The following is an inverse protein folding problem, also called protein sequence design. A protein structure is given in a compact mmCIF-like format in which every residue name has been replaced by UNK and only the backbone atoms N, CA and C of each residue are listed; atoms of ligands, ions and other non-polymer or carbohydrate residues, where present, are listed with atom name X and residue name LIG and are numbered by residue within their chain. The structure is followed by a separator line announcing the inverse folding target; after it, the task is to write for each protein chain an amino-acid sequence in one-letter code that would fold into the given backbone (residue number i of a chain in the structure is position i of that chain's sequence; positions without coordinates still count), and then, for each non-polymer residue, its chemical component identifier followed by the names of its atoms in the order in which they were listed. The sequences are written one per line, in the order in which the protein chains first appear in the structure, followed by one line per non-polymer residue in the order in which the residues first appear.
data_IF_820975981082
#
_entry.id   IF_820975981082
#
_cell.length_a   1.000
_cell.length_b   1.000
_cell.length_c   1.000
_cell.angle_alpha   90.00
_cell.angle_beta   90.00
_cell.angle_gamma   90.00
#
_symmetry.space_group_name_H-M   'P 1'
#
loop_
_entity.id
_entity.type
_entity.pdbx_description
1 polymer ?
#
# COMPACT_ATOMS: atom_id res chain seq x y z
N UNK A 1 35.12 10.28 16.87
CA UNK A 1 34.49 9.65 18.55
C UNK A 1 33.25 9.21 17.96
N UNK A 2 33.30 7.78 18.76
CA UNK A 2 31.46 6.94 18.57
C UNK A 2 31.21 7.00 19.69
N UNK A 3 29.91 7.36 19.96
CA UNK A 3 28.80 7.31 21.49
C UNK A 3 27.65 6.98 21.05
N UNK A 4 26.59 6.13 22.07
CA UNK A 4 25.78 5.80 22.29
C UNK A 4 24.93 6.75 22.61
N UNK A 5 23.39 6.61 22.85
CA UNK A 5 22.62 7.75 23.39
C UNK A 5 22.25 6.44 24.62
N UNK A 6 22.35 7.12 25.63
CA UNK A 6 22.18 6.78 26.98
C UNK A 6 20.43 6.23 26.85
N UNK A 7 19.73 5.71 27.87
CA UNK A 7 18.34 5.67 28.49
C UNK A 7 17.69 6.93 28.96
N UNK A 8 18.67 8.06 29.32
CA UNK A 8 17.82 9.09 30.14
C UNK A 8 18.37 9.89 28.80
N UNK A 9 18.51 9.91 27.65
CA UNK A 9 18.84 10.17 26.33
C UNK A 9 20.40 11.23 26.03
N UNK A 10 20.96 11.20 26.81
CA UNK A 10 22.20 11.34 27.17
C UNK A 10 23.75 11.05 26.65
N UNK A 11 24.57 11.97 25.77
CA UNK A 11 25.39 11.53 25.05
C UNK A 11 26.62 11.90 26.24
N UNK A 12 27.50 10.75 26.54
CA UNK A 12 28.84 11.77 27.65
C UNK A 12 29.84 11.76 26.53
N UNK A 13 30.64 12.82 26.89
CA UNK A 13 32.03 13.05 26.12
C UNK A 13 32.90 13.13 27.22
N UNK A 14 34.05 12.11 26.79
CA UNK A 14 35.61 12.17 27.56
C UNK A 14 35.34 13.56 27.98
N UNK A 15 35.76 13.96 29.26
CA UNK A 15 36.59 15.05 29.85
C UNK A 15 35.50 16.52 29.67
N UNK A 16 34.56 16.46 28.45
CA UNK A 16 33.56 17.54 28.11
C UNK A 16 32.11 17.63 29.13
N UNK A 17 32.03 16.26 28.97
CA UNK A 17 30.62 16.00 30.40
C UNK A 17 29.93 15.55 29.26
N UNK A 18 28.47 15.89 30.04
CA UNK A 18 26.81 15.32 29.54
C UNK A 18 26.42 16.47 28.64
N UNK A 19 25.83 15.70 26.84
CA UNK A 19 24.81 16.50 26.53
C UNK A 19 23.60 15.56 26.12
N UNK A 20 22.48 17.02 26.66
CA UNK A 20 21.13 15.60 26.23
C UNK A 20 20.62 16.00 24.86
N UNK A 21 20.56 14.78 23.64
CA UNK A 21 19.90 14.91 22.78
C UNK A 21 18.71 13.84 22.10
N UNK A 22 18.28 13.27 23.24
CA UNK A 22 16.61 12.87 23.32
C UNK A 22 15.56 13.91 23.15
N UNK A 23 14.19 13.61 22.37
CA UNK A 23 13.38 14.07 22.33
C UNK A 23 13.62 15.65 21.31
N UNK A 24 14.61 15.35 20.00
CA UNK A 24 14.90 16.71 19.43
C UNK A 24 15.26 15.91 18.30
N UNK A 25 14.97 16.58 17.18
CA UNK A 25 15.37 16.19 15.49
C UNK A 25 16.76 16.05 15.44
N UNK A 26 17.12 15.52 14.30
CA UNK A 26 18.76 15.30 14.71
C UNK A 26 19.00 16.41 13.87
N UNK A 27 18.57 17.40 13.21
CA UNK A 27 19.31 18.72 12.85
C UNK A 27 19.45 19.50 13.89
N UNK A 28 18.16 19.75 15.14
CA UNK A 28 17.96 20.51 16.88
C UNK A 28 19.52 19.80 16.88
N UNK A 29 19.84 18.88 17.34
CA UNK A 29 20.91 17.78 17.86
C UNK A 29 21.96 18.40 17.29
N UNK A 30 22.08 18.33 16.33
CA UNK A 30 23.75 19.07 15.23
C UNK A 30 24.11 20.05 15.85
N UNK A 31 23.39 21.25 15.60
CA UNK A 31 23.14 22.45 16.15
C UNK A 31 23.75 22.64 17.50
N UNK A 32 22.72 22.58 18.37
CA UNK A 32 23.20 22.59 19.93
C UNK A 32 23.99 21.31 20.35
N UNK A 33 24.39 20.36 19.50
CA UNK A 33 26.09 19.92 20.10
C UNK A 33 26.99 20.57 19.48
N UNK A 34 27.36 21.58 18.33
CA UNK A 34 28.20 22.83 17.99
C UNK A 34 28.12 23.81 19.24
N UNK A 35 27.21 24.37 19.50
CA UNK A 35 27.43 25.20 20.16
C UNK A 35 27.67 24.82 21.94
N UNK A 36 27.38 23.44 22.28
CA UNK A 36 27.68 22.56 23.60
C UNK A 36 29.76 22.19 23.34
N UNK A 37 30.02 22.05 22.18
CA UNK A 37 31.33 21.73 22.13
C UNK A 37 32.33 22.86 21.46
N UNK A 38 31.44 24.07 20.98
CA UNK A 38 31.98 25.32 20.88
C UNK A 38 32.37 25.93 22.37
N UNK A 39 32.07 25.61 23.59
CA UNK A 39 32.73 26.33 24.86
C UNK A 39 33.99 25.22 24.94
N UNK A 40 34.54 24.22 24.66
CA UNK A 40 35.97 23.70 24.63
C UNK A 40 36.88 23.93 22.81
N UNK A 41 35.94 23.97 22.14
CA UNK A 41 36.76 24.11 20.55
C UNK A 41 36.09 25.54 20.23
N UNK A 42 36.72 26.64 20.16
CA UNK A 42 36.66 27.96 19.78
C UNK A 42 36.58 28.11 18.52
N UNK A 43 37.09 27.39 17.74
CA UNK A 43 37.13 27.41 15.80
C UNK A 43 36.12 27.15 15.50
N UNK A 44 35.11 26.36 16.30
CA UNK A 44 33.85 25.50 15.96
C UNK A 44 32.85 27.19 15.68
N UNK A 45 32.82 27.82 16.66
CA UNK A 45 31.84 29.17 16.45
C UNK A 45 33.02 30.32 15.77
N UNK A 46 34.31 30.31 15.47
CA UNK A 46 35.10 31.61 14.88
C UNK A 46 34.78 31.55 13.64
N UNK A 47 34.60 32.82 13.19
CA UNK A 47 34.06 33.50 11.35
C UNK A 47 35.53 34.13 11.03
N UNK A 48 36.09 33.48 9.70
CA UNK A 48 35.87 31.84 9.28
C UNK A 48 35.74 31.04 10.59
N UNK A 49 35.35 29.89 10.40
CA UNK A 49 35.35 28.46 10.65
C UNK A 49 36.25 27.89 10.68
N UNK A 50 37.23 27.63 11.91
CA UNK A 50 38.72 26.98 11.71
C UNK A 50 38.57 25.50 12.45
N UNK A 51 37.45 24.94 12.54
CA UNK A 51 37.04 23.99 13.27
C UNK A 51 35.40 23.21 12.80
N UNK A 52 36.08 22.22 11.94
CA UNK A 52 34.53 21.45 11.47
C UNK A 52 33.81 20.36 12.53
N UNK A 53 32.58 20.09 12.66
CA UNK A 53 31.67 19.10 12.98
C UNK A 53 31.01 18.71 12.03
N UNK A 54 31.13 17.33 12.17
CA UNK A 54 30.44 16.17 11.09
C UNK A 54 29.94 15.37 12.17
N UNK A 55 28.92 15.20 12.64
CA UNK A 55 27.84 14.45 13.21
C UNK A 55 27.42 13.28 12.21
N UNK A 56 27.47 12.17 12.37
CA UNK A 56 26.27 11.14 11.50
C UNK A 56 25.95 10.19 12.67
N UNK A 57 24.58 9.57 12.03
CA UNK A 57 24.17 8.55 12.99
C UNK A 57 24.71 7.14 12.38
N UNK A 58 25.30 6.40 13.05
CA UNK A 58 25.95 5.51 12.91
C UNK A 58 25.23 3.93 12.71
N UNK A 59 24.51 3.86 13.84
CA UNK A 59 23.52 2.61 14.64
C UNK A 59 22.10 3.49 14.12
N UNK A 60 20.69 2.95 14.32
CA UNK A 60 19.53 3.42 14.67
C UNK A 60 18.98 2.08 15.59
N UNK A 61 18.57 2.37 16.62
CA UNK A 61 18.09 1.39 17.68
C UNK A 61 17.14 0.77 16.56
N UNK A 62 16.59 -0.74 16.76
CA UNK A 62 15.28 -1.34 16.11
C UNK A 62 14.04 -0.99 16.86
N UNK A 63 13.03 -1.20 16.36
CA UNK A 63 11.87 -1.19 16.68
C UNK A 63 10.74 -2.44 17.34
N UNK A 64 10.40 -3.09 17.91
CA UNK A 64 9.69 -3.72 18.31
C UNK A 64 7.83 -3.32 17.95
N UNK A 65 7.65 -4.08 16.70
CA UNK A 65 6.07 -3.95 15.99
C UNK A 65 5.54 -5.38 16.36
N UNK A 66 4.27 -5.39 16.20
CA UNK A 66 3.56 -6.33 16.17
C UNK A 66 2.79 -6.24 15.66
N UNK A 67 2.56 -7.53 14.47
CA UNK A 67 1.76 -7.79 12.88
C UNK A 67 1.00 -8.89 13.15
N UNK A 68 -0.37 -8.53 12.64
CA UNK A 68 -1.33 -9.29 13.45
C UNK A 68 -2.39 -9.51 12.51
N UNK A 69 -3.12 -10.45 12.18
CA UNK A 69 -4.55 -10.81 11.18
C UNK A 69 -3.92 -11.75 10.02
N UNK A 70 -4.18 -11.35 9.28
CA UNK A 70 -3.95 -12.18 7.87
C UNK A 70 -2.26 -11.74 6.99
N UNK A 71 -1.64 -12.43 8.24
CA UNK A 71 -0.64 -11.93 7.43
C UNK A 71 0.76 -13.26 7.46
N UNK A 72 1.48 -13.57 6.45
CA UNK A 72 2.02 -14.92 6.64
C UNK A 72 2.80 -15.49 7.62
N UNK A 73 3.50 -14.62 8.25
CA UNK A 73 3.94 -14.73 9.90
C UNK A 73 3.74 -13.64 11.09
N UNK A 74 2.87 -13.83 11.48
CA UNK A 74 2.08 -13.14 12.61
C UNK A 74 2.65 -13.23 13.66
N UNK A 75 2.53 -11.64 14.60
CA UNK A 75 3.60 -11.59 15.81
C UNK A 75 4.54 -10.34 16.06
N UNK A 76 5.14 -10.39 16.95
CA UNK A 76 6.28 -9.27 16.84
C UNK A 76 7.23 -9.55 16.03
N UNK A 77 7.67 -8.27 15.75
CA UNK A 77 9.01 -8.36 14.67
C UNK A 77 9.78 -7.15 14.76
N UNK A 78 11.37 -7.33 15.00
CA UNK A 78 11.69 -6.47 14.89
C UNK A 78 12.42 -6.13 13.88
N UNK A 79 12.12 -4.33 13.67
CA UNK A 79 12.40 -3.63 12.24
C UNK A 79 13.05 -2.44 12.69
N UNK A 80 14.19 -2.19 11.34
CA UNK A 80 14.87 -0.78 11.50
C UNK A 80 13.63 0.47 12.31
N UNK A 81 14.50 1.12 13.47
CA UNK A 81 13.87 2.37 14.04
C UNK A 81 13.61 3.38 13.33
N UNK A 82 13.38 3.79 11.77
CA UNK A 82 12.90 4.22 10.37
C UNK A 82 12.32 3.79 9.95
N UNK A 83 11.78 2.16 9.62
CA UNK A 83 11.33 1.41 9.04
C UNK A 83 9.68 2.01 8.98
N UNK A 84 8.92 1.74 8.35
CA UNK A 84 7.47 1.71 8.01
C UNK A 84 6.59 0.91 7.76
N UNK A 85 4.69 0.84 7.76
CA UNK A 85 4.42 0.15 7.85
C UNK A 85 4.63 -0.96 6.48
N UNK A 86 5.42 -0.65 5.46
CA UNK A 86 5.28 -1.45 4.08
C UNK A 86 7.06 -2.46 4.79
N UNK A 87 7.95 -1.71 5.75
CA UNK A 87 8.61 -2.49 5.61
C UNK A 87 8.70 -3.68 6.59
N UNK A 88 7.26 -3.60 8.12
CA UNK A 88 6.70 -4.47 8.88
C UNK A 88 6.15 -5.27 8.10
N UNK A 89 5.35 -4.94 7.09
CA UNK A 89 4.51 -5.97 6.09
C UNK A 89 5.52 -7.58 5.95
N UNK A 90 6.57 -6.53 5.14
CA UNK A 90 7.61 -7.26 4.45
C UNK A 90 8.27 -8.33 5.25
N UNK A 91 8.81 -7.79 6.48
CA UNK A 91 9.51 -8.46 7.63
C UNK A 91 8.16 -9.37 8.26
N UNK A 92 7.11 -9.32 8.07
CA UNK A 92 5.89 -10.80 8.61
C UNK A 92 5.87 -11.33 7.34
N UNK A 93 6.14 -11.08 5.67
CA UNK A 93 6.17 -12.43 4.83
C UNK A 93 5.19 -11.81 4.08
N UNK A 94 4.84 -10.85 4.11
CA UNK A 94 3.55 -10.30 3.38
C UNK A 94 2.18 -10.82 3.86
N UNK A 95 1.28 -9.83 3.51
CA UNK A 95 -0.38 -10.28 3.57
C UNK A 95 -0.37 -11.47 3.24
N UNK A 96 -1.10 -12.45 3.41
CA UNK A 96 -1.71 -13.61 3.36
C UNK A 96 -2.64 -13.37 2.16
N UNK A 97 -2.80 -15.00 1.62
CA UNK A 97 -4.15 -14.53 0.36
C UNK A 97 -5.71 -14.75 0.61
N UNK A 98 -5.97 -14.32 1.72
CA UNK A 98 -6.91 -14.16 2.77
C UNK A 98 -7.46 -12.89 3.23
N UNK A 99 -6.04 -12.14 3.51
CA UNK A 99 -5.87 -10.81 4.08
C UNK A 99 -6.35 -9.67 3.18
N UNK A 100 -6.83 -8.62 3.49
CA UNK A 100 -7.17 -7.01 2.90
C UNK A 100 -6.21 -6.51 2.58
N UNK A 101 -6.03 -6.01 1.27
CA UNK A 101 -4.87 -4.97 1.02
C UNK A 101 -5.36 -3.43 1.23
N UNK A 102 -6.54 -3.45 1.68
CA UNK A 102 -7.24 -2.05 1.39
C UNK A 102 -7.52 -1.60 2.76
N UNK A 103 -7.38 -2.65 3.45
CA UNK A 103 -8.14 -1.88 5.31
C UNK A 103 -6.70 -1.85 6.10
N UNK A 104 -5.69 -2.18 5.70
CA UNK A 104 -4.38 -2.32 7.10
C UNK A 104 -4.27 -1.05 8.05
N UNK A 105 -4.46 -1.25 9.05
CA UNK A 105 -4.99 -0.60 10.44
C UNK A 105 -3.53 -0.45 11.21
N UNK A 106 -3.37 0.61 11.63
CA UNK A 106 -2.16 0.96 12.65
C UNK A 106 -2.71 1.31 13.74
N UNK A 107 -2.02 0.93 14.87
CA UNK A 107 -2.80 1.25 16.28
C UNK A 107 -1.78 1.73 16.99
N UNK A 108 -1.88 2.69 17.66
CA UNK A 108 -0.23 3.14 18.62
C UNK A 108 -0.91 3.74 20.08
N UNK A 109 -0.56 3.04 21.12
CA UNK A 109 -1.45 2.99 22.31
C UNK A 109 -2.65 2.69 22.61
N UNK A 110 -3.34 1.69 21.72
CA UNK A 110 -4.68 1.03 21.60
C UNK A 110 -4.99 1.87 21.15
N UNK A 111 -4.99 3.24 20.13
CA UNK A 111 -5.68 3.91 19.50
C UNK A 111 -5.28 3.88 18.03
N UNK A 112 -6.13 3.86 17.20
CA UNK A 112 -6.48 3.92 15.45
C UNK A 112 -6.17 4.85 15.17
N UNK A 113 -4.62 4.67 14.28
CA UNK A 113 -3.90 5.95 14.08
C UNK A 113 -3.91 6.42 12.17
N UNK A 114 -3.71 5.04 11.99
CA UNK A 114 -4.45 5.36 10.70
C UNK A 114 -4.74 3.89 10.08
N UNK A 115 -5.53 4.27 8.80
CA UNK A 115 -5.85 3.26 7.95
C UNK A 115 -5.05 3.37 6.29
N UNK A 116 -4.67 2.30 5.91
CA UNK A 116 -4.18 2.13 4.84
C UNK A 116 -4.53 1.39 3.63
N UNK A 117 -4.76 1.81 2.61
CA UNK A 117 -4.97 1.40 1.13
C UNK A 117 -3.70 1.42 0.62
N UNK A 118 -3.38 -0.01 0.69
CA UNK A 118 -2.10 -0.29 -0.12
C UNK A 118 -2.39 -0.39 -1.81
N UNK A 119 -3.50 -0.31 -2.44
CA UNK A 119 -3.74 -0.36 -3.86
C UNK A 119 -3.33 0.45 -4.40
N UNK A 120 -3.01 2.10 -3.86
CA UNK A 120 -3.16 3.32 -4.29
C UNK A 120 -0.84 3.33 -4.71
N UNK A 121 -0.63 2.09 -3.30
CA UNK A 121 1.07 1.84 -3.73
C UNK A 121 0.82 0.66 -4.39
N UNK A 122 0.35 -0.33 -4.88
CA UNK A 122 0.47 -1.18 -6.02
C UNK A 122 0.56 -0.83 -7.50
N UNK A 123 -0.75 0.33 -7.35
CA UNK A 123 -0.85 0.25 -8.66
C UNK A 123 -0.16 1.77 -9.24
N UNK A 124 -0.16 2.72 -8.24
CA UNK A 124 0.36 3.94 -8.80
C UNK A 124 1.90 4.20 -8.30
N UNK A 125 2.39 3.49 -7.58
CA UNK A 125 3.64 3.52 -6.66
C UNK A 125 3.58 4.72 -5.86
N UNK A 126 2.21 4.88 -5.04
CA UNK A 126 2.30 6.32 -4.39
C UNK A 126 2.18 5.72 -2.73
N UNK A 127 3.48 6.27 -2.26
CA UNK A 127 3.79 6.17 -1.04
C UNK A 127 3.07 7.15 0.37
N UNK A 128 2.30 8.24 -0.07
CA UNK A 128 1.96 8.64 0.94
C UNK A 128 1.08 8.02 2.36
N UNK A 129 0.88 7.32 1.91
CA UNK A 129 0.06 6.23 3.12
C UNK A 129 1.14 5.80 3.96
N UNK A 130 2.14 6.03 3.30
CA UNK A 130 3.05 4.71 4.14
C UNK A 130 3.51 5.64 5.65
N UNK A 131 3.70 5.15 6.66
CA UNK A 131 3.81 6.08 7.83
C UNK A 131 5.30 5.13 9.00
N UNK A 132 5.72 6.18 9.17
CA UNK A 132 7.04 5.77 10.07
C UNK A 132 5.95 4.73 11.42
N UNK A 133 6.77 4.01 11.86
CA UNK A 133 6.32 3.02 12.79
C UNK A 133 7.17 3.23 14.10
N UNK A 134 6.58 3.15 15.26
CA UNK A 134 7.17 3.39 16.75
C UNK A 134 6.94 1.80 17.58
N UNK A 135 8.16 2.16 18.35
CA UNK A 135 8.37 1.09 19.27
C UNK A 135 6.81 0.64 19.87
N UNK A 136 6.00 -1.00 19.80
CA UNK A 136 5.16 -1.51 20.14
C UNK A 136 3.55 -0.71 19.92
N UNK A 137 4.09 -0.37 17.99
CA UNK A 137 3.04 -0.26 17.64
C UNK A 137 2.01 -1.60 16.75
N UNK A 138 0.99 -1.56 16.34
CA UNK A 138 0.27 -2.71 16.24
C UNK A 138 -0.19 -2.41 15.03
N UNK A 139 0.42 -3.62 13.94
CA UNK A 139 -0.20 -3.80 12.46
C UNK A 139 -1.39 -4.97 12.78
N UNK A 140 -2.50 -4.44 12.25
CA UNK A 140 -3.81 -5.10 11.54
C UNK A 140 -3.71 -5.44 10.62
N UNK A 141 -3.92 -6.72 9.86
CA UNK A 141 -4.33 -6.77 8.52
C UNK A 141 -5.88 -7.62 8.67
N UNK A 142 -7.10 -7.42 8.60
CA UNK A 142 -8.05 -8.04 8.38
C UNK A 142 -8.18 -8.71 7.25
N UNK A 143 -9.65 -9.98 7.43
CA UNK A 143 -9.89 -10.79 6.22
C UNK A 143 -10.06 -9.80 5.14
N UNK A 144 -10.16 -10.50 3.83
CA UNK A 144 -10.48 -9.80 2.57
C UNK A 144 -12.01 -10.47 2.58
N UNK A 145 -13.02 -8.69 2.71
CA UNK A 145 -14.56 -9.08 2.41
C UNK A 145 -15.38 -9.13 1.49
N UNK A 146 -14.58 -8.27 0.40
CA UNK A 146 -15.17 -8.07 -1.08
C UNK A 146 -14.25 -8.23 -2.45
N UNK A 147 -14.17 -9.47 -3.20
CA UNK A 147 -13.31 -9.52 -4.35
C UNK A 147 -14.29 -9.44 -5.68
N UNK A 148 -13.81 -9.32 -6.40
CA UNK A 148 -14.16 -9.68 -8.17
C UNK A 148 -13.21 -9.69 -9.00
N UNK A 149 -13.86 -11.16 -9.65
CA UNK A 149 -12.55 -11.67 -10.74
C UNK A 149 -12.39 -10.91 -12.03
N UNK A 150 -11.20 -10.01 -12.62
CA UNK A 150 -11.48 -9.75 -13.19
C UNK A 150 -11.06 -10.81 -14.63
N UNK A 151 -11.51 -11.17 -16.06
CA UNK A 151 -10.79 -12.17 -17.24
C UNK A 151 -11.17 -11.61 -18.05
N UNK A 152 -10.55 -12.06 -19.16
CA UNK A 152 -10.34 -11.59 -20.70
C UNK A 152 -9.37 -10.55 -21.23
N UNK A 153 -9.42 -9.83 -21.90
CA UNK A 153 -9.23 -8.82 -22.27
C UNK A 153 -8.87 -7.63 -22.22
N UNK A 154 -7.56 -7.80 -20.78
CA UNK A 154 -7.46 -6.85 -20.11
C UNK A 154 -6.15 -6.68 -19.98
N UNK A 155 -5.22 -5.48 -19.04
CA UNK A 155 -4.25 -5.70 -19.27
C UNK A 155 -3.48 -6.43 -18.01
N UNK A 156 -4.09 -6.67 -17.07
CA UNK A 156 -3.75 -7.56 -15.72
C UNK A 156 -4.68 -8.29 -15.35
N UNK A 157 -5.15 -9.27 -15.79
CA UNK A 157 -6.38 -10.45 -15.44
C UNK A 157 -5.75 -11.05 -13.68
N UNK A 158 -6.89 -10.54 -13.13
CA UNK A 158 -6.49 -10.87 -11.76
C UNK A 158 -7.84 -11.18 -11.08
N UNK A 159 -7.93 -11.19 -9.61
CA UNK A 159 -8.62 -11.04 -8.40
C UNK A 159 -8.33 -10.37 -8.00
N UNK A 160 -9.40 -8.83 -8.16
CA UNK A 160 -9.37 -7.74 -7.26
C UNK A 160 -10.19 -7.51 -6.08
N UNK A 161 -9.88 -6.88 -4.55
CA UNK A 161 -10.38 -6.67 -3.86
C UNK A 161 -11.08 -5.53 -4.38
N UNK A 162 -12.64 -5.27 -3.82
CA UNK A 162 -13.22 -3.78 -3.68
C UNK A 162 -13.71 -3.49 -2.62
N UNK A 163 -13.97 -2.12 -2.61
CA UNK A 163 -14.57 -1.45 -1.67
C UNK A 163 -16.31 -1.05 -2.29
N UNK A 164 -17.22 -1.07 -1.31
CA UNK A 164 -18.64 -0.68 -1.48
C UNK A 164 -18.90 0.62 -1.98
N UNK A 165 -19.69 0.75 -2.76
CA UNK A 165 -19.45 1.97 -4.32
C UNK A 165 -18.64 1.72 -4.99
N UNK A 166 -17.65 0.73 -5.55
CA UNK A 166 -16.68 0.71 -6.12
C UNK A 166 -17.20 0.00 -7.81
N UNK A 167 -16.76 0.73 -8.44
CA UNK A 167 -17.52 0.03 -10.55
C UNK A 167 -16.38 -0.04 -10.85
N UNK A 168 -17.42 -0.86 -12.41
CA UNK A 168 -16.00 -1.00 -13.28
C UNK A 168 -15.16 -0.07 -14.12
N UNK A 169 -15.75 0.85 -13.69
CA UNK A 169 -14.58 2.16 -13.49
C UNK A 169 -13.37 2.19 -12.97
N UNK A 170 -13.30 1.88 -11.54
CA UNK A 170 -12.38 1.82 -10.22
C UNK A 170 -11.61 0.15 -10.46
N UNK A 171 -12.52 -0.71 -11.45
CA UNK A 171 -11.73 -2.15 -11.28
C UNK A 171 -11.07 -1.67 -12.77
N UNK A 172 -11.25 -1.38 -13.83
CA UNK A 172 -10.54 -1.20 -15.44
C UNK A 172 -9.11 -0.78 -14.57
N UNK A 173 -9.24 0.49 -14.15
CA UNK A 173 -8.01 1.43 -13.32
C UNK A 173 -7.17 0.18 -12.51
N UNK A 174 -7.47 -0.49 -11.55
CA UNK A 174 -6.74 -1.00 -10.85
C UNK A 174 -6.03 -2.12 -11.78
N UNK A 175 -6.78 -2.75 -12.82
CA UNK A 175 -6.46 -4.12 -14.08
C UNK A 175 -5.14 -3.05 -14.78
N UNK A 176 -4.89 -2.06 -14.72
CA UNK A 176 -4.22 -0.49 -15.75
C UNK A 176 -4.78 -0.72 -16.69
N UNK A 177 -5.84 -1.03 -17.00
CA UNK A 177 -6.83 -0.65 -18.01
C UNK A 177 -7.28 -2.04 -19.01
N UNK A 178 -8.01 -1.49 -20.07
CA UNK A 178 -8.31 -2.49 -21.15
C UNK A 178 -7.09 -3.00 -22.41
N UNK A 179 -7.12 -3.92 -22.72
CA UNK A 179 -5.97 -4.47 -23.18
C UNK A 179 -6.68 -3.36 -25.23
N UNK A 180 -5.45 -3.48 -26.16
CA UNK A 180 -5.90 -2.92 -27.61
C UNK A 180 -7.27 -3.97 -28.15
N UNK A 181 -7.11 -4.69 -27.79
CA UNK A 181 -8.12 -6.16 -28.93
C UNK A 181 -9.64 -6.06 -27.80
N UNK A 182 -9.73 -5.29 -26.76
CA UNK A 182 -10.47 -5.46 -25.60
C UNK A 182 -11.70 -5.09 -26.85
N UNK A 183 -12.70 -5.52 -26.62
CA UNK A 183 -14.39 -4.68 -26.76
C UNK A 183 -14.98 -4.10 -25.96
N UNK A 184 -15.68 -2.72 -25.76
CA UNK A 184 -15.77 -2.12 -24.94
C UNK A 184 -17.44 -2.14 -25.09
N UNK A 185 -17.98 -2.87 -26.21
CA UNK A 185 -19.48 -2.55 -26.11
C UNK A 185 -20.21 -4.09 -25.41
N UNK A 186 -19.79 -5.08 -25.10
CA UNK A 186 -19.94 -5.95 -24.36
C UNK A 186 -19.11 -6.46 -23.23
N UNK A 187 -19.15 -6.16 -22.13
CA UNK A 187 -18.71 -6.44 -21.12
C UNK A 187 -19.53 -7.44 -19.81
N UNK A 188 -19.28 -8.61 -20.48
CA UNK A 188 -19.95 -9.46 -19.44
C UNK A 188 -19.84 -9.29 -17.99
N UNK A 189 -20.89 -9.66 -17.08
CA UNK A 189 -20.59 -9.92 -15.48
C UNK A 189 -21.62 -10.90 -15.53
N UNK A 190 -21.00 -11.97 -14.57
CA UNK A 190 -21.49 -12.88 -13.65
C UNK A 190 -21.68 -12.77 -12.17
N UNK A 191 -23.06 -12.47 -11.82
CA UNK A 191 -23.63 -11.72 -10.75
C UNK A 191 -24.10 -13.13 -9.97
N UNK A 192 -23.48 -12.85 -8.52
CA UNK A 192 -24.04 -14.30 -7.20
C UNK A 192 -25.22 -13.18 -6.98
N UNK A 193 -26.08 -13.41 -6.84
CA UNK A 193 -27.44 -13.19 -5.84
C UNK A 193 -26.95 -12.95 -4.00
N UNK A 194 -26.79 -12.01 -3.82
CA UNK A 194 -26.61 -11.63 -2.09
C UNK A 194 -27.35 -12.81 -1.10
N UNK A 195 -26.49 -13.28 -0.38
CA UNK A 195 -27.78 -14.53 0.57
C UNK A 195 -29.08 -14.48 1.27
N UNK A 196 -29.56 -13.22 1.34
CA UNK A 196 -30.75 -12.71 1.59
C UNK A 196 -31.95 -12.87 0.69
N UNK A 197 -31.13 -12.87 -0.86
CA UNK A 197 -31.98 -13.12 -1.84
C UNK A 197 -31.91 -14.12 -2.45
N UNK A 198 -31.47 -14.96 -1.89
CA UNK A 198 -31.56 -16.97 -1.84
C UNK A 198 -32.54 -17.46 -1.97
N UNK A 199 -33.28 -17.81 -2.91
CA UNK A 199 -34.60 -18.43 -2.61
C UNK A 199 -34.46 -20.00 -2.72
N UNK A 200 -34.69 -20.95 -1.61
CA UNK A 200 -34.39 -22.18 -1.85
C UNK A 200 -35.59 -23.11 -3.05
N UNK A 201 -36.27 -22.23 -3.69
CA UNK A 201 -37.06 -22.93 -4.90
C UNK A 201 -36.76 -22.31 -6.24
N UNK A 202 -35.49 -21.97 -6.39
CA UNK A 202 -34.72 -21.03 -7.58
C UNK A 202 -33.50 -21.83 -7.57
N UNK A 203 -33.12 -22.95 -8.38
CA UNK A 203 -32.32 -23.51 -8.85
C UNK A 203 -31.29 -22.73 -9.83
N UNK A 204 -31.38 -21.12 -9.89
CA UNK A 204 -30.74 -20.52 -10.17
C UNK A 204 -30.16 -19.06 -9.46
N UNK A 205 -28.44 -19.48 -8.38
CA UNK A 205 -28.56 -17.95 -7.76
C UNK A 205 -27.45 -17.22 -8.25
N UNK A 206 -26.39 -17.05 -9.34
CA UNK A 206 -26.10 -16.60 -10.70
C UNK A 206 -26.81 -15.66 -11.64
N UNK A 207 -26.66 -14.80 -12.23
CA UNK A 207 -27.28 -14.31 -13.58
C UNK A 207 -26.34 -13.44 -14.15
N UNK A 208 -26.46 -13.37 -15.66
CA UNK A 208 -25.50 -12.83 -16.14
C UNK A 208 -26.11 -11.38 -16.90
N UNK A 209 -25.10 -10.36 -16.45
CA UNK A 209 -25.35 -9.13 -16.96
C UNK A 209 -24.48 -8.49 -17.63
N UNK A 210 -24.96 -8.18 -19.18
CA UNK A 210 -23.84 -7.22 -20.18
C UNK A 210 -23.98 -5.83 -19.96
N UNK A 211 -23.23 -5.50 -19.94
CA UNK A 211 -22.67 -3.74 -20.05
C UNK A 211 -21.88 -3.35 -21.12
N UNK A 212 -22.74 -2.17 -21.57
CA UNK A 212 -21.82 -1.82 -22.99
C UNK A 212 -20.81 -0.14 -22.31
N UNK A 213 -19.50 -0.73 -22.17
CA UNK A 213 -18.49 0.17 -21.47
C UNK A 213 -18.58 1.82 -22.58
N UNK A 214 -18.65 0.76 -23.68
CA UNK A 214 -18.70 2.39 -24.48
C UNK A 214 -19.63 3.54 -24.32
N UNK A 215 -20.54 3.68 -23.64
CA UNK A 215 -21.64 4.40 -23.23
C UNK A 215 -21.51 5.01 -21.60
N UNK A 216 -20.31 6.11 -22.13
CA UNK A 216 -19.94 6.89 -20.76
C UNK A 216 -21.28 7.06 -19.89
N UNK A 217 -22.33 7.54 -20.21
CA UNK A 217 -23.33 7.83 -18.84
C UNK A 217 -23.80 6.54 -18.02
N UNK A 218 -23.62 5.43 -18.33
CA UNK A 218 -24.04 4.76 -17.36
C UNK A 218 -23.48 3.13 -17.14
N UNK A 219 -22.06 3.02 -17.71
CA UNK A 219 -21.24 2.23 -17.74
C UNK A 219 -20.31 2.07 -16.98
N UNK A 220 -19.67 3.13 -16.59
CA UNK A 220 -18.55 3.60 -15.63
C UNK A 220 -19.34 3.93 -14.45
N UNK A 221 -20.54 4.11 -13.87
CA UNK A 221 -20.95 4.05 -12.68
C UNK A 221 -21.66 2.72 -12.52
N UNK A 222 -21.52 1.62 -13.28
CA UNK A 222 -21.92 0.09 -12.82
C UNK A 222 -21.21 -0.59 -11.72
N UNK A 223 -21.91 0.10 -10.28
CA UNK A 223 -20.85 -0.74 -9.12
C UNK A 223 -20.97 -2.33 -9.03
N UNK A 224 -19.86 -2.69 -8.40
CA UNK A 224 -19.74 -3.98 -8.35
C UNK A 224 -19.66 -4.50 -6.84
N UNK A 225 -20.31 -5.87 -6.60
CA UNK A 225 -20.20 -6.48 -5.68
C UNK A 225 -19.53 -7.82 -5.68
N UNK A 226 -19.66 -8.22 -4.01
CA UNK A 226 -18.74 -9.43 -3.82
C UNK A 226 -19.06 -10.82 -4.76
N UNK A 227 -17.80 -11.15 -5.02
CA UNK A 227 -18.27 -12.13 -5.87
C UNK A 227 -18.60 -11.79 -7.05
N UNK A 228 -18.39 -11.20 -7.75
CA UNK A 228 -18.88 -10.79 -9.25
C UNK A 228 -17.63 -11.59 -10.17
N UNK A 229 -18.20 -11.73 -11.41
CA UNK A 229 -16.97 -12.13 -12.28
C UNK A 229 -17.19 -11.51 -13.82
N UNK A 230 -16.07 -10.47 -13.92
CA UNK A 230 -16.16 -9.71 -14.84
C UNK A 230 -15.28 -10.29 -16.19
N UNK A 231 -16.16 -10.88 -16.95
CA UNK A 231 -15.04 -10.66 -18.11
C UNK A 231 -15.25 -9.97 -19.88
N UNK A 232 -14.28 -9.20 -20.11
CA UNK A 232 -14.04 -8.35 -21.59
C UNK A 232 -13.63 -9.28 -22.07
N UNK A 233 -14.77 -8.85 -23.25
CA UNK A 233 -14.39 -9.91 -24.86
C UNK A 233 -13.40 -8.83 -25.86
N UNK A 234 -12.54 -10.31 -26.99
CA UNK A 234 -12.44 -9.38 -27.83
C UNK A 234 -12.97 -8.72 -28.38
N UNK A 235 -12.68 -7.73 -29.64
CA UNK A 235 -13.28 -7.26 -30.50
C UNK A 235 -13.28 -8.51 -31.97
N UNK A 236 -14.44 -8.28 -32.65
CA UNK A 236 -14.37 -9.55 -34.06
C UNK A 236 -13.56 -9.09 -34.99
N UNK A 237 -12.73 -10.55 -35.49
CA UNK A 237 -11.58 -10.12 -36.57
C UNK A 237 -11.69 -9.84 -37.69
N UNK A 238 -13.32 -9.25 -38.16
CA UNK A 238 -13.85 -9.07 -38.92
C UNK A 238 -12.82 -7.71 -39.64
N UNK A 239 -12.51 -7.50 -40.79
CA UNK A 239 -11.67 -6.09 -41.20
C UNK A 239 -13.29 -5.54 -41.71
N UNK A 240 -13.42 -4.34 -42.04
CA UNK A 240 -13.87 -3.79 -43.01
C UNK A 240 -12.89 -3.70 -44.18
N UNK A 241 -13.85 -3.40 -45.61
CA UNK A 241 -12.87 -3.06 -46.80
C UNK A 241 -12.14 -3.85 -47.15
N UNK A 242 -12.28 -5.42 -46.69
CA UNK A 242 -11.19 -6.53 -47.06
C UNK A 242 -12.38 -7.58 -47.75
N UNK A 243 -12.02 -8.07 -48.79
CA UNK A 243 -13.04 -9.51 -49.92
C UNK A 243 -12.15 -10.20 -50.03
N UNK A 244 -12.31 -11.24 -49.47
CA UNK A 244 -12.21 -12.80 -50.14
C UNK A 244 -12.26 -13.27 -51.09
N UNK A 245 -11.80 -14.01 -51.83
CA UNK A 245 -12.02 -14.33 -53.20
C UNK A 245 -11.74 -16.18 -52.82
N UNK A 246 -12.00 -16.72 -52.52
CA UNK A 246 -12.00 -18.05 -52.52
C UNK A 246 -12.87 -18.96 -54.33
N UNK A 247 -11.83 -19.61 -54.94
CA UNK A 247 -12.36 -20.33 -56.28
C UNK A 247 -10.85 -20.81 -56.66
N UNK A 248 -10.83 -21.61 -57.62
CA UNK A 248 -9.86 -22.11 -58.75
C UNK A 248 -9.77 -20.61 -59.28
N UNK A 249 -8.07 -20.42 -59.21
CA UNK A 249 -7.42 -19.23 -60.27
C UNK A 249 -7.07 -20.05 -60.93
#
# INVERSE_FOLDING_TARGET
FVSKIDLNGNISFPNLGVFFAAGNSFATVKNRLKIFLGKYYSGLLSSPNRTFLDVSLTQIRPVKVSVLGNVTTPGPHLVNGLATVLNALYASGGISTSGTLRDVKVYRNNKLIKTIDLYDYITQGNIDQDIRLSNNDVLFVGPRISSVTLKGKVRTAAIYEIKEGETLESLFKFSGGLSAVASTSAVNISRIKPFKDRNQELVFDRFLTTVNYSNQDNSKGFELTDGDEVTVQEILTKQKNKVFIEGNV
#
